data_IF_783360118462
#
_entry.id   IF_783360118462
#
_cell.length_a   1.000
_cell.length_b   1.000
_cell.length_c   1.000
_cell.angle_alpha   90.00
_cell.angle_beta   90.00
_cell.angle_gamma   90.00
#
_symmetry.space_group_name_H-M   'P 1'
#
loop_
_entity.id
_entity.type
_entity.pdbx_description
1 polymer ?
#
# COMPACT_ATOMS: atom_id res chain seq x y z
N UNK A 1 -7.43 -28.14 27.48
CA UNK A 1 -8.25 -26.95 26.92
C UNK A 1 -7.83 -25.30 26.38
N UNK A 2 -6.70 -26.11 25.04
CA UNK A 2 -5.90 -24.93 24.58
C UNK A 2 -6.74 -24.20 24.25
N UNK A 3 -7.00 -22.55 24.53
CA UNK A 3 -7.15 -21.51 24.23
C UNK A 3 -6.26 -20.91 23.17
N UNK A 4 -6.45 -21.29 22.05
CA UNK A 4 -5.58 -20.77 21.03
C UNK A 4 -6.13 -19.80 20.34
N UNK A 5 -6.27 -18.60 21.38
CA UNK A 5 -6.66 -16.98 21.15
C UNK A 5 -6.45 -17.27 19.25
N UNK A 6 -7.10 -16.64 18.59
CA UNK A 6 -6.99 -16.10 17.72
C UNK A 6 -6.05 -15.29 16.96
N UNK A 7 -5.52 -14.90 15.94
CA UNK A 7 -4.43 -14.26 15.62
C UNK A 7 -4.63 -13.12 15.48
N UNK A 8 -6.15 -12.23 15.28
CA UNK A 8 -6.88 -11.40 15.31
C UNK A 8 -7.24 -10.88 16.55
N UNK A 9 -7.50 -12.19 17.72
CA UNK A 9 -7.35 -11.47 19.07
C UNK A 9 -6.12 -10.66 19.67
N UNK A 10 -4.99 -11.58 19.60
CA UNK A 10 -4.09 -11.01 20.11
C UNK A 10 -3.73 -9.69 19.40
N UNK A 11 -3.27 -9.58 17.92
CA UNK A 11 -3.32 -8.45 17.25
C UNK A 11 -3.81 -7.03 18.23
N UNK A 12 -5.10 -7.31 18.56
CA UNK A 12 -6.29 -5.99 18.98
C UNK A 12 -5.91 -5.97 20.77
N UNK A 13 -5.24 -6.88 21.32
CA UNK A 13 -4.64 -6.95 22.78
C UNK A 13 -3.52 -6.33 22.60
N UNK A 14 -2.55 -6.61 21.91
CA UNK A 14 -1.38 -5.91 21.22
C UNK A 14 -1.38 -4.47 21.46
N UNK A 15 -2.20 -4.27 20.37
CA UNK A 15 -2.68 -2.42 19.85
C UNK A 15 -2.96 -2.20 20.56
N UNK A 16 -4.50 -2.28 21.95
CA UNK A 16 -4.57 -1.52 23.06
C UNK A 16 -3.74 -1.43 24.00
N UNK A 17 -2.87 -2.44 24.18
CA UNK A 17 -1.62 -2.39 24.88
C UNK A 17 -0.82 -1.27 24.55
N UNK A 18 -0.43 -1.05 23.33
CA UNK A 18 0.61 0.15 23.15
C UNK A 18 -0.11 0.95 23.16
N UNK A 19 -1.60 1.87 22.92
CA UNK A 19 -2.42 2.73 22.82
C UNK A 19 -1.97 3.13 24.69
N UNK A 20 -2.66 2.16 25.46
CA UNK A 20 -2.23 2.74 26.73
C UNK A 20 -0.85 2.87 27.13
N UNK A 21 0.22 2.77 26.03
CA UNK A 21 1.70 2.91 27.03
C UNK A 21 2.26 4.50 25.71
N UNK A 22 1.15 4.89 24.76
CA UNK A 22 1.73 5.83 24.26
C UNK A 22 2.47 5.61 23.39
N UNK A 23 2.76 4.26 22.65
CA UNK A 23 3.70 4.23 21.74
C UNK A 23 2.94 3.88 20.79
N UNK A 24 1.53 3.66 20.18
CA UNK A 24 0.92 3.63 19.22
C UNK A 24 -0.43 4.47 19.65
N UNK A 25 -1.17 5.29 18.31
CA UNK A 25 -2.73 5.73 18.00
C UNK A 25 -3.07 5.48 16.92
N UNK A 26 -4.74 5.28 17.05
CA UNK A 26 -5.23 4.74 15.83
C UNK A 26 -5.52 5.51 15.02
N UNK A 27 -5.95 6.94 15.42
CA UNK A 27 -6.26 8.27 14.93
C UNK A 27 -4.56 8.56 13.98
N UNK A 28 -3.79 8.06 13.90
CA UNK A 28 -2.24 8.27 13.21
C UNK A 28 -2.17 6.79 11.89
N UNK A 29 -2.73 5.66 12.01
CA UNK A 29 -2.72 4.67 11.10
C UNK A 29 -3.41 5.57 9.90
N UNK A 30 -2.75 4.68 8.60
CA UNK A 30 -3.06 5.26 7.88
C UNK A 30 -2.24 4.22 6.69
N UNK A 31 -3.14 3.35 5.65
CA UNK A 31 -2.11 2.67 5.06
C UNK A 31 -1.26 3.46 3.84
N UNK A 32 -0.41 2.99 3.74
CA UNK A 32 1.01 3.69 2.99
C UNK A 32 0.96 3.58 1.51
N UNK A 33 0.55 1.41 0.96
CA UNK A 33 0.60 1.61 -0.47
C UNK A 33 -0.72 1.68 -1.37
N UNK A 34 -0.11 2.46 -2.72
CA UNK A 34 -1.37 2.60 -3.74
C UNK A 34 -1.17 1.78 -5.25
N UNK A 35 -2.38 1.61 -5.55
CA UNK A 35 -2.82 0.86 -6.93
C UNK A 35 -3.47 1.32 -7.70
N UNK A 36 -3.42 0.66 -8.97
CA UNK A 36 -4.55 1.81 -9.90
C UNK A 36 -4.26 0.74 -11.31
N UNK A 37 -5.11 0.91 -11.97
CA UNK A 37 -5.61 0.02 -13.25
C UNK A 37 -5.94 0.95 -14.36
N UNK A 38 -6.14 0.30 -15.95
CA UNK A 38 -6.82 1.56 -16.70
C UNK A 38 -6.74 0.31 -17.73
N UNK A 39 -7.66 0.31 -18.64
CA UNK A 39 -8.42 -0.24 -19.51
C UNK A 39 -8.71 0.24 -20.90
N UNK A 40 -8.32 -0.25 -22.16
CA UNK A 40 -9.37 0.06 -23.38
C UNK A 40 -10.51 -0.66 -23.51
N UNK A 41 -11.20 -0.04 -22.94
CA UNK A 41 -12.51 -1.19 -23.14
C UNK A 41 -13.17 -1.12 -24.70
N UNK A 42 -12.39 -0.96 -25.52
CA UNK A 42 -12.58 -1.22 -26.93
C UNK A 42 -11.74 -2.39 -27.37
N UNK A 43 -11.29 -2.89 -26.31
CA UNK A 43 -10.26 -4.42 -26.45
C UNK A 43 -8.88 -3.59 -27.31
N UNK A 44 -8.57 -2.57 -27.79
CA UNK A 44 -7.79 -2.49 -29.01
C UNK A 44 -6.20 -2.07 -28.26
N UNK A 45 -5.07 -2.63 -28.95
CA UNK A 45 -4.01 -2.09 -27.87
C UNK A 45 -3.41 -1.72 -28.60
N UNK A 46 -2.49 -0.32 -27.50
CA UNK A 46 -1.96 0.72 -27.86
C UNK A 46 -1.09 0.76 -27.26
N UNK A 47 0.06 1.51 -27.40
CA UNK A 47 1.01 2.12 -26.33
C UNK A 47 0.97 2.83 -25.07
N UNK A 48 -0.80 3.47 -25.69
CA UNK A 48 -1.38 5.08 -24.94
C UNK A 48 -1.37 4.40 -23.47
N UNK A 49 -1.83 3.21 -23.26
CA UNK A 49 -2.00 2.70 -22.13
C UNK A 49 -1.17 2.34 -21.21
N UNK A 50 -0.33 2.13 -21.70
CA UNK A 50 1.04 1.84 -20.87
C UNK A 50 1.54 3.32 -19.78
N UNK A 51 1.85 4.06 -21.13
CA UNK A 51 1.93 5.22 -20.34
C UNK A 51 0.91 6.07 -19.70
N UNK A 52 -0.19 5.64 -20.25
CA UNK A 52 -1.60 5.99 -18.77
C UNK A 52 -1.25 5.25 -16.95
N UNK A 53 -0.88 4.01 -17.21
CA UNK A 53 -0.41 3.11 -16.21
C UNK A 53 0.95 4.06 -15.63
N UNK A 54 2.09 4.54 -16.63
CA UNK A 54 3.25 5.16 -15.77
C UNK A 54 2.79 6.07 -15.19
N UNK A 55 1.61 7.05 -15.80
CA UNK A 55 1.06 8.21 -15.27
C UNK A 55 0.28 7.76 -13.73
N UNK A 56 -0.42 6.93 -14.05
CA UNK A 56 -1.07 6.31 -12.67
C UNK A 56 0.65 6.66 -11.33
N UNK A 57 1.73 5.33 -11.49
CA UNK A 57 2.49 5.15 -10.87
C UNK A 57 3.12 6.82 -10.29
N UNK A 58 3.77 7.66 -11.46
CA UNK A 58 3.93 9.07 -10.63
C UNK A 58 2.87 9.72 -9.87
N UNK A 59 1.28 9.58 -10.00
CA UNK A 59 0.40 9.80 -9.18
C UNK A 59 0.14 9.51 -7.90
N UNK A 60 1.03 8.38 -7.81
CA UNK A 60 1.16 7.39 -6.29
C UNK A 60 1.99 7.63 -5.38
N UNK A 61 3.41 8.66 -5.98
CA UNK A 61 4.67 8.86 -5.34
C UNK A 61 4.66 9.55 -4.05
N UNK A 62 3.55 10.11 -3.47
CA UNK A 62 3.34 10.68 -2.26
C UNK A 62 2.81 9.16 -1.54
N UNK A 63 2.80 8.13 -1.97
CA UNK A 63 2.35 7.09 -1.26
C UNK A 63 3.25 6.06 -1.33
N UNK A 64 4.80 6.22 -2.16
CA UNK A 64 5.17 5.02 -2.05
C UNK A 64 6.34 5.43 -0.65
N UNK A 65 6.84 3.97 -0.65
CA UNK A 65 7.93 4.01 0.89
C UNK A 65 9.25 4.79 0.02
N UNK A 66 10.06 5.67 0.68
CA UNK A 66 11.91 6.74 0.45
C UNK A 66 11.88 5.93 0.69
N UNK A 67 13.16 5.99 0.22
CA UNK A 67 14.77 5.26 0.85
C UNK A 67 15.41 6.75 1.29
N UNK A 68 16.60 6.54 1.68
CA UNK A 68 17.54 7.83 2.67
C UNK A 68 18.35 8.90 1.67
N UNK A 69 17.66 8.82 0.66
CA UNK A 69 18.24 9.63 -0.66
C UNK A 69 17.13 10.06 -1.25
N UNK A 70 17.09 11.13 -2.25
CA UNK A 70 15.84 11.46 -2.92
C UNK A 70 15.66 10.89 -4.05
N UNK A 71 16.64 9.67 -5.11
CA UNK A 71 16.65 8.90 -5.68
C UNK A 71 16.02 7.64 -6.01
N UNK A 72 16.47 6.99 -4.21
CA UNK A 72 15.71 5.31 -4.02
C UNK A 72 14.38 5.47 -3.26
N UNK A 73 13.39 4.16 -3.99
CA UNK A 73 11.83 4.01 -3.46
C UNK A 73 12.03 2.19 -3.31
N UNK A 74 11.43 1.81 -2.55
CA UNK A 74 11.09 0.48 -1.99
C UNK A 74 10.45 -0.22 -3.21
N UNK A 75 9.56 0.36 -4.53
CA UNK A 75 9.50 -0.61 -5.59
C UNK A 75 8.38 0.10 -6.36
N UNK A 76 8.05 0.08 -7.46
CA UNK A 76 7.38 0.29 -8.36
C UNK A 76 6.98 -0.65 -9.69
N UNK A 77 6.09 -0.62 -9.89
CA UNK A 77 5.98 -1.61 -11.73
C UNK A 77 4.61 -1.65 -11.73
N UNK A 78 4.13 -2.31 -13.14
CA UNK A 78 3.23 -2.00 -13.72
C UNK A 78 3.20 -3.79 -14.28
N UNK A 79 1.98 -4.28 -14.44
CA UNK A 79 1.46 -5.85 -15.10
C UNK A 79 0.86 -5.51 -17.00
N UNK A 80 1.10 -5.99 -17.87
CA UNK A 80 0.59 -6.33 -18.83
C UNK A 80 0.14 -7.34 -19.65
N UNK A 81 -0.17 -7.62 -20.22
CA UNK A 81 -0.68 -8.06 -20.87
C UNK A 81 -0.03 -8.56 -22.44
#
# INVERSE_FOLDING_TARGET
MDMKQSTIEQQRLDQARLEANGMYSSQFEKDACGMGFVVNIKGKKSHDIIDDGLRILERLEHRGGAGADKDTGDGAGILVQ
#
